data_IF_431609467460
#
_entry.id   IF_431609467460
#
_cell.length_a   1.000
_cell.length_b   1.000
_cell.length_c   1.000
_cell.angle_alpha   90.00
_cell.angle_beta   90.00
_cell.angle_gamma   90.00
#
_symmetry.space_group_name_H-M   'P 1'
#
loop_
_entity.id
_entity.type
_entity.pdbx_description
1 polymer ?
#
# COMPACT_ATOMS: atom_id res chain seq x y z
N UNK A 1 8.40 9.56 -16.14
CA UNK A 1 9.42 9.30 -14.88
C UNK A 1 9.17 7.87 -13.89
N UNK A 2 10.44 7.16 -14.33
CA UNK A 2 11.20 6.23 -14.01
C UNK A 2 10.55 5.80 -12.18
N UNK A 3 9.98 6.69 -11.63
CA UNK A 3 9.66 6.30 -10.27
C UNK A 3 8.08 6.40 -10.35
N UNK A 4 7.28 6.42 -11.18
CA UNK A 4 5.97 6.88 -11.00
C UNK A 4 5.02 5.71 -11.92
N UNK A 5 4.04 5.06 -11.29
CA UNK A 5 3.43 4.51 -11.89
C UNK A 5 1.97 4.56 -12.11
N UNK A 6 1.14 4.22 -13.21
CA UNK A 6 -0.47 4.70 -12.42
C UNK A 6 -0.86 3.50 -12.38
N UNK A 7 -1.97 3.61 -11.73
CA UNK A 7 -3.46 2.05 -11.59
C UNK A 7 -4.14 2.12 -12.69
N UNK A 8 -4.42 1.36 -13.21
CA UNK A 8 -5.79 1.44 -13.87
C UNK A 8 -6.32 0.53 -13.26
N UNK A 9 -7.83 1.12 -13.78
CA UNK A 9 -8.83 0.35 -13.63
C UNK A 9 -9.32 -0.64 -13.99
N UNK A 10 -8.55 -1.75 -14.71
CA UNK A 10 -9.09 -3.16 -15.53
C UNK A 10 -9.81 -3.96 -14.54
N UNK A 11 -9.94 -4.00 -13.54
CA UNK A 11 -10.50 -5.32 -12.97
C UNK A 11 -9.20 -6.20 -12.65
N UNK A 12 -9.86 -7.59 -13.08
CA UNK A 12 -8.88 -8.16 -12.40
C UNK A 12 -7.95 -8.93 -13.87
N UNK A 13 -7.50 -8.01 -14.55
CA UNK A 13 -6.56 -8.06 -15.32
C UNK A 13 -4.89 -8.14 -14.51
N UNK A 14 -4.46 -9.85 -15.11
CA UNK A 14 -3.28 -10.20 -14.33
C UNK A 14 -2.41 -9.24 -14.73
N UNK A 15 -2.62 -8.26 -15.36
CA UNK A 15 -1.02 -7.69 -15.55
C UNK A 15 -0.64 -5.86 -14.69
N UNK A 16 -1.74 -6.13 -14.08
CA UNK A 16 -1.81 -5.06 -12.77
C UNK A 16 -1.88 -5.32 -11.34
N UNK A 17 -1.18 -6.71 -10.73
CA UNK A 17 -1.42 -7.01 -9.74
C UNK A 17 -0.21 -6.94 -9.18
N UNK A 18 -0.23 -6.39 -8.22
CA UNK A 18 0.94 -5.63 -7.38
C UNK A 18 0.64 -6.33 -5.77
N UNK A 19 1.80 -7.13 -5.83
CA UNK A 19 1.91 -8.06 -3.95
C UNK A 19 2.14 -7.50 -2.75
N UNK A 20 1.81 -7.70 -1.71
CA UNK A 20 1.50 -6.40 -0.62
C UNK A 20 3.02 -7.20 0.32
N UNK A 21 3.35 -6.05 0.64
CA UNK A 21 4.29 -5.94 1.43
C UNK A 21 4.38 -4.94 2.69
N UNK A 22 4.52 -6.07 4.08
CA UNK A 22 4.47 -4.53 5.01
C UNK A 22 5.65 -3.10 5.33
N UNK A 23 6.61 -3.42 4.00
CA UNK A 23 7.55 -2.70 4.10
C UNK A 23 7.64 -1.92 2.41
N UNK A 24 6.47 -2.48 1.99
CA UNK A 24 6.12 -1.83 0.70
C UNK A 24 7.30 -0.58 -0.30
N UNK A 25 7.41 -1.12 -1.54
CA UNK A 25 8.74 0.09 -1.98
C UNK A 25 7.66 1.22 -2.84
N UNK A 26 6.42 1.31 -2.80
CA UNK A 26 5.68 1.97 -3.51
C UNK A 26 4.56 2.90 -2.20
N UNK A 27 4.34 3.87 -2.76
CA UNK A 27 3.03 4.52 -1.79
C UNK A 27 1.88 5.49 -2.94
N UNK A 28 1.39 6.05 -2.62
CA UNK A 28 -0.05 6.98 -3.40
C UNK A 28 0.56 8.41 -3.39
N UNK A 29 1.20 8.57 -4.74
CA UNK A 29 0.99 10.32 -5.16
C UNK A 29 -0.32 10.44 -5.13
N UNK A 30 -1.44 9.83 -5.67
CA UNK A 30 -2.82 10.61 -5.80
C UNK A 30 -3.83 9.51 -5.90
N UNK A 31 -5.02 9.31 -6.37
CA UNK A 31 -5.68 8.63 -6.83
C UNK A 31 -5.41 7.26 -8.10
N UNK A 32 -4.64 8.00 -8.35
CA UNK A 32 -4.29 6.62 -9.78
C UNK A 32 -2.78 6.74 -10.25
N UNK A 33 -1.85 6.94 -9.79
CA UNK A 33 -0.42 6.97 -9.39
C UNK A 33 0.01 6.60 -8.00
N UNK A 34 1.09 5.53 -8.55
CA UNK A 34 1.76 5.29 -7.44
C UNK A 34 3.23 5.89 -7.88
N UNK A 35 4.00 6.14 -6.32
CA UNK A 35 5.47 6.59 -7.19
C UNK A 35 6.19 5.40 -5.55
N UNK A 36 8.08 5.80 -6.22
CA UNK A 36 8.52 5.03 -5.04
C UNK A 36 8.51 6.02 -4.24
N UNK A 37 8.50 4.72 -3.04
CA UNK A 37 8.60 5.72 -1.28
C UNK A 37 9.93 5.64 -1.34
N UNK A 38 10.74 4.41 -1.69
CA UNK A 38 12.04 4.35 -1.29
C UNK A 38 12.83 3.90 -2.51
N UNK A 39 14.21 4.04 -2.85
CA UNK A 39 15.18 3.38 -4.08
C UNK A 39 14.71 2.15 -4.30
N UNK A 40 14.75 2.25 -5.89
CA UNK A 40 13.70 0.81 -6.39
C UNK A 40 15.13 0.15 -7.24
N UNK A 41 15.95 -1.11 -6.85
CA UNK A 41 16.90 -1.31 -7.58
C UNK A 41 16.08 -1.95 -8.99
N UNK A 42 17.17 -2.43 -9.64
CA UNK A 42 16.54 -3.10 -11.03
C UNK A 42 16.37 -4.11 -10.56
N UNK A 43 15.47 -5.10 -11.05
CA UNK A 43 15.15 -5.96 -10.71
C UNK A 43 14.42 -6.64 -9.66
N UNK A 44 14.47 -5.44 -8.77
CA UNK A 44 13.95 -5.66 -7.35
C UNK A 44 11.67 -5.95 -7.76
N UNK A 45 11.40 -6.87 -7.28
CA UNK A 45 9.90 -6.68 -7.07
C UNK A 45 9.34 -5.70 -6.80
N UNK A 46 7.95 -5.13 -7.34
CA UNK A 46 7.44 -3.41 -6.92
C UNK A 46 6.40 -4.24 -6.27
N UNK A 47 6.30 -3.39 -4.94
CA UNK A 47 5.11 -3.70 -3.61
C UNK A 47 4.46 -2.83 -2.67
N UNK A 48 3.54 -2.90 -2.14
CA UNK A 48 2.97 -2.16 -1.88
C UNK A 48 2.44 -2.50 -0.69
N UNK A 49 2.11 -1.74 0.18
CA UNK A 49 1.18 -2.04 1.73
C UNK A 49 0.12 -2.21 1.53
N UNK A 50 -0.79 -3.02 1.44
CA UNK A 50 -2.24 -2.80 1.32
C UNK A 50 -3.13 -2.15 2.53
N UNK A 51 -2.35 -1.65 3.38
CA UNK A 51 -3.27 -1.19 4.45
C UNK A 51 -3.03 0.60 3.64
N UNK A 52 -2.73 0.69 2.48
CA UNK A 52 -2.64 1.87 1.90
C UNK A 52 -4.02 2.34 1.05
N UNK A 53 -4.88 0.71 0.64
CA UNK A 53 -5.78 1.61 -0.38
C UNK A 53 -7.25 0.56 -0.05
N UNK A 54 -6.68 -0.64 0.75
CA UNK A 54 -7.72 -1.38 0.98
C UNK A 54 -8.95 -1.51 2.03
N UNK A 55 -10.42 -1.60 0.86
CA UNK A 55 -11.66 -1.71 2.38
C UNK A 55 -11.53 -1.67 3.47
N UNK A 56 -12.53 -1.16 4.35
CA UNK A 56 -12.32 -1.25 5.42
C UNK A 56 -12.68 -3.26 5.88
N UNK A 57 -13.68 -3.28 4.83
CA UNK A 57 -14.34 -4.96 5.46
C UNK A 57 -12.98 -6.06 4.80
N UNK A 58 -12.14 -5.58 3.93
CA UNK A 58 -11.02 -6.69 3.79
C UNK A 58 -10.28 -7.23 4.70
N UNK A 59 -10.13 -8.32 4.76
CA UNK A 59 -9.36 -9.53 5.70
C UNK A 59 -8.65 -10.56 4.68
N UNK A 60 -7.09 -10.20 4.62
CA UNK A 60 -6.71 -11.65 3.93
C UNK A 60 -6.64 -12.83 4.21
N UNK A 61 -6.89 -13.38 3.58
CA UNK A 61 -7.66 -15.04 3.88
C UNK A 61 -6.01 -16.03 4.03
N UNK A 62 -4.76 -15.45 3.89
CA UNK A 62 -3.56 -15.24 3.76
C UNK A 62 -2.73 -14.88 5.17
N UNK A 63 -1.56 -15.41 5.55
CA UNK A 63 -0.52 -14.80 6.33
C UNK A 63 0.68 -13.90 5.19
N UNK A 64 1.07 -13.17 5.70
CA UNK A 64 2.38 -12.42 5.23
C UNK A 64 3.55 -12.95 5.52
N UNK A 65 4.08 -13.16 4.31
CA UNK A 65 5.25 -13.56 4.68
C UNK A 65 6.49 -12.54 4.16
N UNK A 66 6.55 -11.38 4.14
CA UNK A 66 7.14 -10.28 3.62
C UNK A 66 8.40 -10.32 3.84
N UNK A 67 8.97 -10.93 4.65
CA UNK A 67 10.48 -11.30 5.54
C UNK A 67 11.02 -9.92 6.05
N UNK A 68 10.16 -8.84 6.40
CA UNK A 68 10.24 -7.18 6.49
C UNK A 68 10.41 -7.52 8.14
N UNK A 69 11.18 -6.75 8.52
CA UNK A 69 11.29 -6.56 10.55
C UNK A 69 9.83 -6.49 10.72
N UNK A 70 9.22 -5.37 10.06
CA UNK A 70 8.00 -5.10 10.41
C UNK A 70 6.53 -5.59 10.06
N UNK A 71 6.74 -6.98 9.36
CA UNK A 71 5.91 -8.06 8.83
C UNK A 71 4.64 -7.85 10.10
N UNK A 72 3.76 -7.66 10.03
CA UNK A 72 2.55 -7.93 10.43
C UNK A 72 1.97 -9.44 10.53
N UNK A 73 2.23 -9.64 9.55
CA UNK A 73 1.70 -11.44 9.82
C UNK A 73 -0.07 -11.30 8.97
N UNK A 74 -0.62 -10.62 9.96
CA UNK A 74 -1.68 -10.54 8.98
C UNK A 74 -2.17 -9.52 8.75
N UNK A 75 -3.02 -9.21 7.76
CA UNK A 75 -3.42 -7.93 6.40
C UNK A 75 -4.68 -8.04 6.72
N UNK A 76 -5.23 -6.96 7.09
CA UNK A 76 -6.75 -6.24 6.72
C UNK A 76 -6.79 -4.67 6.54
N UNK A 77 -7.97 -4.20 5.85
CA UNK A 77 -8.41 -2.79 5.59
C UNK A 77 -8.45 -2.14 6.74
N UNK A 78 -8.35 -2.06 7.66
CA UNK A 78 -8.54 -1.45 9.17
C UNK A 78 -7.14 -1.07 9.55
N UNK A 79 -5.59 -1.65 8.97
CA UNK A 79 -3.99 -1.58 9.04
C UNK A 79 -3.82 -0.01 9.29
N UNK A 80 -4.65 0.71 8.21
CA UNK A 80 -4.49 2.03 8.59
C UNK A 80 -4.54 2.98 9.56
N UNK A 81 -5.22 2.13 10.51
CA UNK A 81 -5.36 2.47 11.70
C UNK A 81 -4.21 2.72 12.81
N UNK A 82 -3.54 1.80 12.48
CA UNK A 82 -1.86 1.70 13.13
C UNK A 82 -1.44 3.06 13.36
N UNK A 83 -1.10 3.34 14.64
CA UNK A 83 -0.31 4.89 14.27
C UNK A 83 1.01 4.71 13.83
N UNK A 84 1.97 3.67 14.00
CA UNK A 84 3.02 3.63 12.67
C UNK A 84 2.64 3.53 12.31
N UNK A 85 1.83 3.27 11.34
CA UNK A 85 1.77 3.28 9.54
C UNK A 85 1.32 5.08 9.07
N UNK A 86 0.06 5.32 10.27
CA UNK A 86 -0.11 6.58 10.39
C UNK A 86 1.48 7.86 10.07
N UNK A 87 2.23 7.07 10.81
CA UNK A 87 3.37 7.80 10.63
C UNK A 87 4.46 8.23 9.36
N UNK A 88 4.43 6.48 8.98
CA UNK A 88 5.29 6.63 8.15
C UNK A 88 4.53 6.59 6.49
N UNK A 89 3.62 6.57 6.76
CA UNK A 89 2.66 7.15 4.95
C UNK A 89 2.14 8.26 4.83
N UNK A 90 2.52 9.52 6.09
CA UNK A 90 1.67 10.38 5.91
C UNK A 90 1.25 10.97 4.37
N UNK A 91 0.21 11.47 4.09
CA UNK A 91 -0.85 11.93 2.95
C UNK A 91 0.05 10.92 1.91
N UNK A 92 0.11 10.10 1.88
CA UNK A 92 0.87 8.49 0.68
C UNK A 92 -0.37 7.36 0.69
N UNK A 93 -1.40 7.33 1.73
CA UNK A 93 -2.40 6.71 1.46
C UNK A 93 -3.38 6.82 0.28
N UNK A 94 -4.21 6.00 0.10
CA UNK A 94 -4.73 6.48 -1.26
C UNK A 94 -5.94 7.56 -0.68
N UNK A 95 -6.14 8.74 -1.22
CA UNK A 95 -7.22 9.94 -1.02
C UNK A 95 -8.56 9.52 -0.35
N UNK A 96 -8.53 7.80 -0.54
CA UNK A 96 -9.99 7.78 0.82
C UNK A 96 -9.58 7.47 1.63
N UNK A 97 -8.14 7.03 1.74
CA UNK A 97 -8.00 6.34 3.54
C UNK A 97 -7.46 7.84 4.09
N UNK A 98 -6.80 8.60 3.13
CA UNK A 98 -6.20 9.92 4.02
C UNK A 98 -7.68 10.46 4.57
N UNK A 99 -8.62 10.79 3.75
CA UNK A 99 -10.01 11.42 3.78
C UNK A 99 -10.51 10.42 5.72
N UNK A 100 -10.66 8.95 5.69
CA UNK A 100 -10.66 8.63 6.44
C UNK A 100 -9.53 9.06 8.14
N UNK A 101 -8.84 8.57 7.71
CA UNK A 101 -7.71 9.35 9.09
C UNK A 101 -8.08 10.61 9.35
N UNK A 102 -8.31 11.81 8.40
CA UNK A 102 -8.37 13.22 8.58
C UNK A 102 -9.68 13.17 9.32
N UNK A 103 -10.86 12.44 9.51
CA UNK A 103 -11.84 12.23 10.12
C UNK A 103 -11.81 12.10 11.44
N UNK A 104 -10.88 10.63 11.47
CA UNK A 104 -10.48 10.82 13.31
C UNK A 104 -9.55 11.27 13.64
N UNK A 105 -8.90 12.32 13.77
CA UNK A 105 -8.33 12.99 14.23
C UNK A 105 -8.47 14.14 14.88
#
# INVERSE_FOLDING_TARGET
DDELFSIEERGADDGYFINHSCDGNLWFRDAFTLEARKPIAHGEEITLDYALFERDDYVANWGCECGSAVCRKKVSGQDWRLPHLQGWYQDHFSPLVNKKIARIA
#
